data_IF_543363369549
#
_entry.id   IF_543363369549
#
_cell.length_a   1.000
_cell.length_b   1.000
_cell.length_c   1.000
_cell.angle_alpha   90.00
_cell.angle_beta   90.00
_cell.angle_gamma   90.00
#
_symmetry.space_group_name_H-M   'P 1'
#
loop_
_entity.id
_entity.type
_entity.pdbx_description
1 polymer ?
#
# COMPACT_ATOMS: atom_id res chain seq x y z
N UNK A 1 16.37 -0.85 16.05
CA UNK A 1 15.75 0.00 14.65
C UNK A 1 14.93 1.50 15.06
N UNK A 2 15.04 2.50 13.90
CA UNK A 2 14.03 3.15 14.38
C UNK A 2 13.20 3.12 13.58
N UNK A 3 11.62 3.25 14.22
CA UNK A 3 10.29 3.69 13.78
C UNK A 3 10.67 5.03 13.83
N UNK A 4 10.24 5.76 12.64
CA UNK A 4 10.22 7.20 12.38
C UNK A 4 8.49 7.82 12.43
N UNK A 5 8.61 9.11 12.97
CA UNK A 5 7.15 9.66 12.49
C UNK A 5 7.34 10.06 10.97
N UNK A 6 5.92 9.55 10.44
CA UNK A 6 5.81 10.20 9.04
C UNK A 6 6.14 11.74 8.46
N UNK A 7 5.43 12.54 9.46
CA UNK A 7 5.80 13.75 9.35
C UNK A 7 6.72 14.55 9.10
N UNK A 8 8.17 14.03 9.95
CA UNK A 8 9.54 14.18 9.68
C UNK A 8 10.23 13.64 8.60
N UNK A 9 9.63 13.08 7.73
CA UNK A 9 9.73 12.61 6.65
C UNK A 9 10.92 13.58 5.79
N UNK A 10 11.72 13.63 5.44
CA UNK A 10 12.36 14.55 4.78
C UNK A 10 11.71 14.44 2.68
N UNK A 11 12.38 16.34 2.88
CA UNK A 11 12.26 16.69 0.92
C UNK A 11 13.40 15.77 0.17
N UNK A 12 12.89 15.39 -0.67
CA UNK A 12 13.74 14.17 -1.97
C UNK A 12 13.77 12.82 -1.58
N UNK A 13 13.40 12.38 -0.28
CA UNK A 13 12.92 11.30 0.24
C UNK A 13 12.64 10.14 -1.31
N UNK A 14 13.09 9.33 -1.18
CA UNK A 14 12.76 7.76 -2.23
C UNK A 14 12.28 6.76 -1.78
N UNK A 15 11.15 6.50 -1.20
CA UNK A 15 10.34 5.91 -0.14
C UNK A 15 9.60 5.04 -0.97
N UNK A 16 9.47 3.63 -0.19
CA UNK A 16 8.49 2.65 -0.59
C UNK A 16 7.47 2.94 -0.18
N UNK A 17 6.18 2.70 -0.44
CA UNK A 17 5.18 2.74 0.46
C UNK A 17 3.71 1.48 0.10
N UNK A 18 3.33 1.11 1.37
CA UNK A 18 3.24 0.24 1.67
C UNK A 18 1.18 0.54 1.04
N UNK A 19 0.55 -0.57 0.93
CA UNK A 19 -0.49 -0.51 0.66
C UNK A 19 -2.09 0.58 1.84
N UNK A 20 -1.79 -0.45 2.79
CA UNK A 20 -1.97 1.06 4.00
C UNK A 20 -2.16 2.30 4.24
N UNK A 21 -1.40 2.65 3.62
CA UNK A 21 -1.26 4.65 4.08
C UNK A 21 -2.41 4.99 2.97
N UNK A 22 -2.20 4.07 1.58
CA UNK A 22 -2.86 5.03 0.59
C UNK A 22 -4.30 4.62 1.02
N UNK A 23 -4.91 3.40 1.74
CA UNK A 23 -5.72 3.46 1.87
C UNK A 23 -6.23 4.12 3.85
N UNK A 24 -5.56 4.78 4.72
CA UNK A 24 -5.69 5.77 5.35
C UNK A 24 -6.03 6.62 4.80
N UNK A 25 -5.31 6.93 3.47
CA UNK A 25 -5.55 8.55 3.23
C UNK A 25 -7.11 8.36 2.39
N UNK A 26 -7.48 7.34 1.94
CA UNK A 26 -8.93 7.83 0.81
C UNK A 26 -9.92 7.35 2.27
N UNK A 27 -9.60 6.75 3.83
CA UNK A 27 -10.43 6.72 4.62
C UNK A 27 -10.69 8.44 4.96
N UNK A 28 -9.74 9.39 5.34
CA UNK A 28 -9.24 10.69 5.56
C UNK A 28 -9.03 10.19 7.22
N UNK A 29 -8.38 9.15 7.52
CA UNK A 29 -8.26 8.62 9.01
C UNK A 29 -6.74 9.40 9.72
N UNK A 30 -6.27 10.14 9.26
CA UNK A 30 -4.36 10.68 9.21
C UNK A 30 -4.07 11.93 8.43
N UNK A 31 -3.81 12.72 9.31
CA UNK A 31 -3.72 14.17 8.57
C UNK A 31 -2.13 13.77 8.06
N UNK A 32 -1.29 13.29 8.94
CA UNK A 32 -0.15 13.29 8.62
C UNK A 32 0.16 12.47 6.96
N UNK A 33 -0.62 11.49 6.86
CA UNK A 33 -0.56 10.85 5.49
C UNK A 33 -1.25 11.76 4.60
N UNK A 34 -2.41 12.12 4.82
CA UNK A 34 -3.00 13.46 3.69
C UNK A 34 -2.10 14.30 3.32
N UNK A 35 -1.07 14.89 3.99
CA UNK A 35 -0.08 15.56 3.70
C UNK A 35 1.37 15.20 3.16
N UNK A 36 1.45 13.92 3.87
CA UNK A 36 2.12 12.89 2.85
C UNK A 36 2.21 12.73 1.64
N UNK A 37 0.75 12.34 1.28
CA UNK A 37 -0.03 12.13 -0.63
C UNK A 37 0.44 13.55 -1.12
N UNK A 38 -0.10 14.54 -0.43
CA UNK A 38 0.24 16.08 -1.05
C UNK A 38 1.67 16.14 -1.18
N UNK A 39 2.78 15.49 -0.60
CA UNK A 39 4.56 16.13 -1.18
C UNK A 39 4.52 15.16 -2.23
N UNK A 40 4.19 13.88 -2.61
CA UNK A 40 4.18 13.00 -3.54
C UNK A 40 3.94 13.65 -4.72
N UNK A 41 2.28 14.33 -4.58
CA UNK A 41 1.82 14.88 -5.82
C UNK A 41 2.61 16.55 -5.69
N UNK A 42 3.15 17.35 -5.20
CA UNK A 42 3.97 18.21 -5.65
C UNK A 42 5.31 17.88 -6.17
N UNK A 43 5.77 16.89 -6.07
CA UNK A 43 7.02 16.08 -6.49
C UNK A 43 8.37 16.13 -5.46
N UNK A 44 7.83 16.76 -4.18
CA UNK A 44 8.73 16.49 -3.37
C UNK A 44 9.06 15.58 -2.62
N UNK A 45 8.69 14.24 -3.02
CA UNK A 45 8.85 12.89 -2.24
C UNK A 45 8.72 12.06 -3.54
N UNK A 46 9.77 11.24 -3.45
CA UNK A 46 10.03 10.03 -5.05
C UNK A 46 9.33 8.82 -4.16
N UNK A 47 7.65 8.57 -4.75
CA UNK A 47 6.98 7.67 -3.71
C UNK A 47 7.52 6.23 -4.87
N UNK A 48 7.67 4.98 -4.61
CA UNK A 48 7.73 4.25 -5.24
C UNK A 48 6.51 2.79 -4.65
N UNK A 49 5.94 2.05 -5.61
CA UNK A 49 5.17 1.36 -4.99
C UNK A 49 5.53 -0.12 -6.26
N UNK A 50 5.13 -1.14 -5.78
CA UNK A 50 4.51 -2.61 -6.70
C UNK A 50 3.43 -2.76 -7.18
N UNK A 51 3.34 -3.55 -8.11
CA UNK A 51 1.85 -3.82 -8.59
C UNK A 51 1.17 -4.76 -7.63
N UNK A 52 2.18 -5.37 -6.78
CA UNK A 52 0.73 -5.93 -5.55
C UNK A 52 0.37 -5.05 -4.49
N UNK A 53 1.06 -3.41 -4.42
CA UNK A 53 0.55 -2.57 -3.37
C UNK A 53 -0.67 -2.34 -4.42
N UNK A 54 -0.97 -1.70 -5.38
CA UNK A 54 -1.90 -1.38 -6.02
C UNK A 54 -3.12 -2.68 -6.33
N UNK A 55 -2.70 -3.56 -6.63
CA UNK A 55 -3.86 -4.52 -6.37
C UNK A 55 -4.39 -5.16 -5.38
N UNK A 56 -3.75 -4.98 -4.18
CA UNK A 56 -4.15 -4.93 -2.87
C UNK A 56 -4.95 -3.97 -2.10
N UNK A 57 -4.78 -2.51 -2.81
CA UNK A 57 -5.12 -1.57 -2.71
C UNK A 57 -7.04 -1.54 -3.31
N UNK A 58 -6.95 -1.78 -4.57
CA UNK A 58 -8.05 -2.31 -5.33
C UNK A 58 -8.90 -2.93 -4.71
N UNK A 59 -8.30 -4.09 -4.26
CA UNK A 59 -9.26 -4.94 -2.94
C UNK A 59 -10.14 -4.38 -1.98
N UNK A 60 -8.95 -3.47 -1.12
CA UNK A 60 -9.47 -3.19 -0.29
C UNK A 60 -10.68 -1.81 -0.12
N UNK A 61 -10.47 -0.83 -1.31
CA UNK A 61 -11.30 0.03 -1.81
C UNK A 61 -12.85 -0.72 -2.19
N UNK A 62 -12.84 -1.52 -2.66
CA UNK A 62 -13.67 -2.49 -3.18
C UNK A 62 -14.76 -2.39 -2.35
N UNK A 63 -14.41 -3.75 -1.40
CA UNK A 63 -14.64 -3.80 -0.28
C UNK A 63 -14.98 -3.05 0.66
N UNK A 64 -14.32 -1.45 0.77
CA UNK A 64 -14.82 -0.53 1.82
C UNK A 64 -16.07 0.22 0.84
N UNK A 65 -15.57 0.34 -0.22
CA UNK A 65 -17.18 0.67 -1.37
C UNK A 65 -18.72 0.04 -1.10
N UNK A 66 -17.96 -1.25 -1.34
CA UNK A 66 -19.58 -2.22 -1.20
C UNK A 66 -20.31 -2.46 0.15
N UNK A 67 -19.18 -2.01 1.27
CA UNK A 67 -19.54 -1.54 2.74
C UNK A 67 -19.94 -0.46 3.05
N UNK A 68 -19.98 0.11 2.53
CA UNK A 68 -20.28 2.00 2.57
C UNK A 68 -22.12 1.97 2.06
N UNK A 69 -22.07 1.21 0.64
CA UNK A 69 -23.07 0.66 0.13
C UNK A 69 -24.66 0.21 0.48
N UNK A 70 -23.89 -0.28 1.81
CA UNK A 70 -24.54 -1.21 2.15
C UNK A 70 -24.81 -3.13 1.80
N UNK A 71 -23.96 -3.04 0.57
CA UNK A 71 -23.80 -4.29 -0.18
C UNK A 71 -23.48 -5.94 1.02
N UNK A 72 -22.59 -5.69 1.54
CA UNK A 72 -22.21 -6.68 2.76
C UNK A 72 -22.45 -5.65 4.06
N UNK A 73 -22.43 -6.31 5.17
CA UNK A 73 -22.74 -6.61 6.36
C UNK A 73 -21.04 -5.95 7.06
N UNK A 74 -20.16 -6.65 6.64
CA UNK A 74 -18.75 -6.37 7.45
C UNK A 74 -17.69 -6.22 6.00
N UNK A 75 -17.22 -5.59 6.13
CA UNK A 75 -15.94 -5.07 5.32
C UNK A 75 -14.86 -6.96 5.33
N UNK A 76 -15.30 -7.56 4.45
CA UNK A 76 -14.75 -8.88 4.93
C UNK A 76 -14.75 -9.78 3.15
N UNK A 77 -13.21 -9.98 2.82
CA UNK A 77 -13.39 -10.46 1.17
C UNK A 77 -14.16 -11.45 0.98
N UNK A 78 -15.01 -12.48 2.26
CA UNK A 78 -15.18 -13.06 1.71
C UNK A 78 -17.23 -13.05 1.73
N UNK A 79 -17.19 -12.03 2.68
CA UNK A 79 -18.88 -11.37 2.50
C UNK A 79 -19.31 -10.90 0.72
N UNK A 80 -17.56 -9.94 0.23
CA UNK A 80 -17.44 -9.28 -0.84
C UNK A 80 -17.57 -10.03 -2.21
N UNK A 81 -17.20 -11.85 -1.86
CA UNK A 81 -16.63 -12.58 -2.81
C UNK A 81 -18.26 -12.98 -2.66
N UNK A 82 -18.91 -13.52 -1.83
CA UNK A 82 -20.24 -14.15 -1.58
C UNK A 82 -21.28 -13.02 -2.86
N UNK A 83 -21.11 -12.14 -2.32
CA UNK A 83 -22.05 -11.02 -2.78
C UNK A 83 -22.19 -10.81 -4.40
N UNK A 84 -20.13 -10.78 -4.71
CA UNK A 84 -20.36 -10.28 -6.19
C UNK A 84 -20.88 -11.46 -7.21
N UNK A 85 -20.41 -12.66 -6.20
CA UNK A 85 -21.00 -13.76 -7.01
C UNK A 85 -22.46 -13.50 -6.97
N UNK A 86 -23.40 -13.59 -6.41
CA UNK A 86 -24.78 -13.45 -6.55
C UNK A 86 -25.89 -11.92 -6.82
N UNK A 87 -24.73 -11.27 -6.64
CA UNK A 87 -24.69 -9.84 -7.40
C UNK A 87 -24.25 -9.17 -8.70
N UNK A 88 -24.01 -9.79 -9.51
CA UNK A 88 -23.15 -9.29 -10.63
C UNK A 88 -23.33 -8.18 -11.58
N UNK A 89 -25.17 -7.87 -11.67
CA UNK A 89 -25.19 -6.62 -12.24
C UNK A 89 -25.18 -5.55 -11.09
N UNK A 90 -25.56 -5.56 -10.16
CA UNK A 90 -25.16 -4.88 -9.02
C UNK A 90 -23.63 -4.21 -9.06
N UNK A 91 -22.94 -5.42 -9.04
CA UNK A 91 -21.72 -5.47 -9.01
C UNK A 91 -20.68 -4.42 -9.90
N UNK A 92 -21.16 -4.51 -10.97
CA UNK A 92 -20.57 -3.61 -12.01
C UNK A 92 -20.68 -1.88 -11.84
N UNK A 93 -21.53 -1.57 -10.55
CA UNK A 93 -22.13 -0.13 -10.70
C UNK A 93 -21.09 0.06 -9.70
N UNK A 94 -19.78 -0.71 -8.92
CA UNK A 94 -18.92 -0.55 -8.18
C UNK A 94 -17.86 0.36 -9.31
N UNK A 95 -17.42 1.91 -8.74
CA UNK A 95 -16.57 2.33 -9.38
C UNK A 95 -15.90 3.27 -8.23
N UNK A 96 -16.01 3.85 -7.63
CA UNK A 96 -15.54 4.76 -6.34
C UNK A 96 -13.82 4.00 -6.53
N UNK A 97 -13.69 2.33 -5.81
CA UNK A 97 -12.57 1.89 -5.88
C UNK A 97 -11.61 2.30 -7.30
N UNK A 98 -12.48 2.25 -8.32
CA UNK A 98 -11.05 2.37 -9.54
C UNK A 98 -10.73 3.57 -9.77
N UNK A 99 -11.78 4.68 -9.56
CA UNK A 99 -11.09 6.08 -9.49
C UNK A 99 -10.05 6.41 -8.47
N UNK A 100 -10.54 5.83 -7.48
CA UNK A 100 -9.60 6.45 -6.21
C UNK A 100 -8.44 5.22 -6.87
N UNK A 101 -8.11 4.36 -7.42
CA UNK A 101 -6.82 3.20 -7.63
C UNK A 101 -6.31 4.28 -8.70
N UNK A 102 -6.94 5.12 -9.44
CA UNK A 102 -6.34 6.14 -10.90
C UNK A 102 -5.82 6.90 -10.20
N UNK A 103 -6.55 7.76 -8.94
CA UNK A 103 -5.89 8.67 -8.47
C UNK A 103 -4.88 8.68 -7.97
N UNK A 104 -4.43 7.44 -7.52
CA UNK A 104 -3.43 7.28 -6.80
C UNK A 104 -2.27 6.79 -7.74
N UNK A 105 -2.84 7.01 -9.12
CA UNK A 105 -1.51 7.08 -10.35
C UNK A 105 -1.52 8.22 -10.42
N UNK A 106 -2.52 8.77 -10.64
CA UNK A 106 -2.46 10.53 -10.88
C UNK A 106 -1.36 10.70 -10.06
N UNK A 107 -1.23 10.48 -9.18
CA UNK A 107 -0.43 11.40 -7.75
C UNK A 107 1.10 11.60 -8.39
N UNK A 108 1.27 10.85 -9.33
CA UNK A 108 3.22 10.22 -9.49
C UNK A 108 3.77 9.61 -8.63
N UNK A 109 3.12 8.14 -8.57
CA UNK A 109 3.76 7.11 -8.02
C UNK A 109 4.62 6.46 -9.06
N UNK A 110 5.62 5.88 -8.59
CA UNK A 110 6.60 5.35 -9.73
C UNK A 110 6.08 3.76 -9.10
N UNK A 111 5.73 2.88 -10.29
CA UNK A 111 5.31 1.64 -10.01
C UNK A 111 6.59 0.73 -10.58
N UNK A 112 6.87 -0.32 -9.54
CA UNK A 112 8.09 -1.23 -9.31
C UNK A 112 7.37 -2.52 -10.17
N UNK A 113 7.86 -3.07 -11.13
CA UNK A 113 8.09 -4.40 -11.66
C UNK A 113 8.42 -5.38 -10.99
N UNK A 114 7.04 -6.44 -10.77
CA UNK A 114 6.84 -7.75 -10.05
C UNK A 114 7.38 -8.89 -10.80
N UNK A 115 8.67 -9.95 -11.71
CA UNK A 115 9.06 -10.24 -12.43
C UNK A 115 9.05 -11.99 -11.50
N UNK A 116 8.81 -13.55 -12.71
CA UNK A 116 9.19 -14.44 -11.90
C UNK A 116 10.22 -14.71 -11.05
N UNK A 117 11.23 -14.32 -11.51
CA UNK A 117 12.80 -14.01 -10.92
C UNK A 117 13.08 -13.45 -9.29
N UNK A 118 11.77 -12.61 -9.41
CA UNK A 118 12.12 -12.23 -8.30
C UNK A 118 11.28 -12.37 -7.27
N UNK A 119 9.98 -13.10 -7.05
CA UNK A 119 8.81 -13.93 -6.79
C UNK A 119 9.45 -14.68 -6.48
N UNK A 120 10.59 -15.76 -7.17
CA UNK A 120 11.35 -16.80 -6.39
C UNK A 120 12.02 -16.68 -5.95
N UNK A 121 12.92 -15.55 -6.14
CA UNK A 121 14.31 -14.76 -5.05
C UNK A 121 13.73 -14.41 -3.89
N UNK A 122 12.34 -13.76 -3.80
CA UNK A 122 12.02 -13.34 -2.26
C UNK A 122 11.52 -14.37 -1.52
N UNK A 123 11.99 -16.13 -1.54
CA UNK A 123 12.28 -17.13 -0.48
C UNK A 123 12.59 -16.42 0.60
N UNK A 124 14.10 -15.89 0.03
CA UNK A 124 15.27 -15.56 1.31
C UNK A 124 14.58 -14.86 2.50
N UNK A 125 14.04 -13.38 1.95
CA UNK A 125 12.89 -12.41 2.88
C UNK A 125 11.67 -12.71 4.14
N UNK A 126 11.23 -14.62 2.91
CA UNK A 126 10.23 -15.44 3.63
C UNK A 126 10.93 -16.01 4.67
N UNK A 127 12.41 -16.79 4.34
CA UNK A 127 12.75 -17.37 5.55
C UNK A 127 13.63 -16.78 6.48
N UNK A 128 14.37 -15.96 6.09
CA UNK A 128 15.48 -14.86 6.75
C UNK A 128 14.57 -14.28 7.83
N UNK A 129 13.25 -13.47 7.57
CA UNK A 129 12.73 -12.39 8.26
C UNK A 129 11.01 -12.57 8.75
N UNK A 130 10.19 -14.09 8.32
CA UNK A 130 9.29 -14.32 8.64
C UNK A 130 7.94 -13.51 8.05
N UNK A 131 8.46 -12.74 6.98
CA UNK A 131 7.57 -12.24 6.52
C UNK A 131 6.63 -12.92 5.62
N UNK A 132 5.49 -12.22 5.68
CA UNK A 132 4.01 -12.94 4.12
C UNK A 132 4.68 -12.64 2.71
N UNK A 133 3.69 -13.62 2.05
CA UNK A 133 4.54 -13.09 0.41
C UNK A 133 4.52 -12.16 0.17
N UNK A 134 3.42 -10.94 0.68
CA UNK A 134 3.29 -9.36 -0.06
C UNK A 134 4.40 -8.58 0.79
N UNK A 135 4.77 -8.67 1.91
CA UNK A 135 5.64 -8.34 2.33
C UNK A 135 7.11 -8.67 2.13
N UNK A 136 7.42 -10.05 1.44
CA UNK A 136 8.09 -10.29 1.12
C UNK A 136 8.80 -9.90 -0.20
N UNK A 137 7.49 -9.74 -0.96
CA UNK A 137 7.79 -9.13 -2.41
C UNK A 137 7.70 -7.74 -2.63
N UNK A 138 7.75 -6.85 -1.49
CA UNK A 138 7.57 -5.28 -1.21
C UNK A 138 9.44 -5.13 -0.61
N UNK A 139 9.71 -5.90 0.01
CA UNK A 139 11.40 -5.97 0.79
C UNK A 139 12.10 -6.85 -0.55
N UNK A 140 11.71 -7.34 -1.37
CA UNK A 140 12.40 -8.03 -2.82
C UNK A 140 12.51 -6.83 -3.77
N UNK A 141 11.40 -5.90 -4.01
CA UNK A 141 11.70 -5.23 -4.83
C UNK A 141 12.04 -3.67 -4.83
N UNK A 142 12.16 -3.31 -3.18
CA UNK A 142 12.71 -2.16 -2.82
C UNK A 142 14.74 -2.94 -2.67
N UNK A 143 15.02 -4.02 -2.57
CA UNK A 143 16.32 -4.34 -2.81
C UNK A 143 16.67 -4.67 -3.90
N UNK A 144 15.95 -5.18 -4.67
CA UNK A 144 17.08 -5.86 -5.82
C UNK A 144 16.94 -5.28 -7.74
N UNK A 145 16.12 -4.30 -6.92
CA UNK A 145 16.04 -2.91 -8.62
C UNK A 145 17.42 -1.81 -8.65
N UNK A 146 17.09 -1.65 -9.74
CA UNK A 146 18.20 -0.29 -10.70
C UNK A 146 17.91 0.79 -9.41
N UNK A 147 17.02 0.94 -8.22
CA UNK A 147 16.85 1.89 -7.16
C UNK A 147 16.87 0.79 -5.90
N UNK A 148 18.27 1.07 -5.18
CA UNK A 148 17.74 0.57 -3.83
C UNK A 148 17.43 1.98 -3.03
N UNK A 149 15.87 0.94 -2.17
CA UNK A 149 15.20 1.74 -1.49
C UNK A 149 15.49 1.13 -0.36
N UNK A 150 15.94 2.08 0.81
CA UNK A 150 16.17 1.86 2.37
C UNK A 150 14.57 2.51 3.25
N UNK A 151 14.06 3.06 2.05
CA UNK A 151 13.22 3.91 3.30
C UNK A 151 11.45 2.90 3.09
N UNK A 152 10.87 2.89 3.67
CA UNK A 152 9.24 2.23 3.86
C UNK A 152 8.40 3.06 4.81
N UNK A 153 7.48 3.61 3.54
CA UNK A 153 5.64 4.01 4.55
C UNK A 153 4.92 3.32 4.91
N UNK A 154 4.51 2.63 6.02
CA UNK A 154 3.34 1.75 6.32
C UNK A 154 3.17 2.13 7.39
N UNK A 155 1.53 1.48 7.77
CA UNK A 155 0.92 1.66 8.85
C UNK A 155 1.21 0.20 9.88
N UNK A 156 1.87 -0.51 9.06
CA UNK A 156 2.26 -2.45 9.46
C UNK A 156 3.19 -2.04 10.72
N UNK A 157 3.50 -2.93 11.78
CA UNK A 157 4.81 -3.37 12.10
C UNK A 157 5.44 -4.51 11.57
N UNK A 158 4.87 -4.96 10.92
CA UNK A 158 5.70 -6.36 10.32
C UNK A 158 7.00 -6.03 9.88
N UNK A 159 7.30 -4.65 9.37
CA UNK A 159 8.91 -4.34 9.14
C UNK A 159 9.94 -3.87 10.10
N UNK A 160 8.98 -3.53 11.41
CA UNK A 160 10.07 -2.97 12.21
C UNK A 160 11.81 -3.55 12.41
N UNK A 161 11.38 -4.97 12.29
CA UNK A 161 12.25 -6.38 13.06
C UNK A 161 13.79 -6.48 11.86
N UNK A 162 12.96 -5.74 10.31
CA UNK A 162 14.10 -6.02 9.36
C UNK A 162 15.32 -4.86 9.14
N UNK A 163 16.63 -5.09 9.16
CA UNK A 163 18.07 -4.83 9.74
C UNK A 163 17.89 -3.78 8.16
N UNK A 164 18.31 -2.96 8.02
CA UNK A 164 18.79 -1.90 7.03
C UNK A 164 17.32 -0.75 6.34
N UNK A 165 16.48 -1.33 7.37
CA UNK A 165 14.83 -0.63 6.70
C UNK A 165 14.47 0.34 7.16
N UNK A 166 14.67 1.69 7.45
CA UNK A 166 13.94 3.00 8.05
C UNK A 166 12.36 2.81 7.51
N UNK A 167 11.98 2.97 8.90
CA UNK A 167 10.04 2.88 8.73
C UNK A 167 9.94 3.67 8.90
N UNK A 168 8.60 4.79 8.22
CA UNK A 168 8.08 5.75 8.54
C UNK A 168 6.68 5.20 9.02
N UNK A 169 6.08 5.90 9.85
CA UNK A 169 4.69 5.37 10.65
C UNK A 169 3.69 6.84 11.09
N UNK A 170 2.89 6.99 10.46
CA UNK A 170 1.89 8.11 10.84
C UNK A 170 1.54 7.59 12.06
N UNK A 171 1.82 8.86 13.05
CA UNK A 171 1.31 8.56 14.68
C UNK A 171 0.09 9.60 14.95
N UNK A 172 -0.65 9.88 14.13
CA UNK A 172 -2.10 10.40 14.45
C UNK A 172 -2.82 9.85 13.71
N UNK A 173 -3.07 8.19 13.60
CA UNK A 173 -4.08 7.68 12.86
C UNK A 173 -5.36 7.17 14.17
N UNK A 174 -6.75 8.20 13.31
CA UNK A 174 -7.38 7.73 14.86
C UNK A 174 -8.66 6.84 14.50
#
# INVERSE_FOLDING_TARGET
MAIHDLAALPAKSQVFVDTNIFFLHFQGRSAAVNAFITRIALGEISAYVNIQVLSDLMHKLMMAEAFARGYIARPRAIELRQWLQAHRQQAQTLSQYQQQCEDTLAIGVKVLIIGAKLMVDTKDERANYGLMTGDSLHVGTMQRKSITLSDIVTYDGDFAHLIGLEVWRPMDVV
#
